data_IF_865583270709
#
_entry.id   IF_865583270709
#
_cell.length_a   1.000
_cell.length_b   1.000
_cell.length_c   1.000
_cell.angle_alpha   90.00
_cell.angle_beta   90.00
_cell.angle_gamma   90.00
#
_symmetry.space_group_name_H-M   'P 1'
#
loop_
_entity.id
_entity.type
_entity.pdbx_description
1 polymer ?
#
# COMPACT_ATOMS: atom_id res chain seq x y z
N UNK A 1 -2.03 13.38 7.44
CA UNK A 1 -3.91 12.96 8.21
C UNK A 1 -4.44 14.17 9.18
N UNK A 2 -3.74 14.75 10.02
CA UNK A 2 -3.91 15.90 10.55
C UNK A 2 -5.81 16.90 9.44
N UNK A 3 -4.85 16.95 8.50
CA UNK A 3 -6.02 17.19 7.83
C UNK A 3 -7.59 16.30 7.11
N UNK A 4 -7.45 15.33 7.51
CA UNK A 4 -8.44 14.02 7.30
C UNK A 4 -8.27 13.53 5.57
N UNK A 5 -7.02 13.95 5.55
CA UNK A 5 -6.56 13.14 4.20
C UNK A 5 -5.72 11.58 4.60
N UNK A 6 -6.07 10.55 3.54
CA UNK A 6 -5.14 9.72 4.06
C UNK A 6 -4.73 8.82 2.31
N UNK A 7 -3.67 8.90 2.40
CA UNK A 7 -3.02 8.48 1.71
C UNK A 7 -2.85 7.32 0.52
N UNK A 8 -3.53 6.70 0.82
CA UNK A 8 -4.45 4.83 0.22
C UNK A 8 -2.61 4.08 -0.59
N UNK A 9 -1.41 4.93 -0.80
CA UNK A 9 -0.90 4.32 -1.72
C UNK A 9 0.63 4.79 -1.26
N UNK A 10 0.99 4.78 0.13
CA UNK A 10 2.56 4.72 0.18
C UNK A 10 2.96 3.62 -0.11
N UNK A 11 4.17 3.67 -0.40
CA UNK A 11 5.30 2.35 -1.68
C UNK A 11 6.71 3.20 -1.86
N UNK A 12 7.43 2.20 -1.82
CA UNK A 12 8.53 3.16 -3.04
C UNK A 12 9.00 3.97 -3.91
N UNK A 13 8.05 3.97 -4.83
CA UNK A 13 8.16 4.24 -5.94
C UNK A 13 7.58 5.84 -5.85
N UNK A 14 6.50 5.89 -4.55
CA UNK A 14 5.79 7.53 -4.43
C UNK A 14 6.44 7.96 -3.20
N UNK A 15 7.65 8.15 -2.73
CA UNK A 15 8.08 8.42 -1.98
C UNK A 15 9.98 8.51 -2.85
N UNK A 16 10.23 10.05 -2.29
CA UNK A 16 11.58 10.80 -3.12
C UNK A 16 12.63 11.27 -2.51
N UNK A 17 13.66 11.01 -2.69
CA UNK A 17 14.54 12.01 -2.15
C UNK A 17 15.43 12.75 -2.99
N UNK A 18 15.16 14.33 -2.90
CA UNK A 18 15.75 15.12 -3.46
C UNK A 18 17.24 15.15 -3.62
N UNK A 19 18.00 16.21 -4.10
CA UNK A 19 19.06 16.10 -4.26
C UNK A 19 19.75 16.98 -2.54
N UNK A 20 18.88 17.33 -2.15
CA UNK A 20 19.15 18.22 -0.96
C UNK A 20 19.33 17.25 0.36
N UNK A 21 18.39 15.83 0.32
CA UNK A 21 18.28 14.59 0.79
C UNK A 21 17.17 14.87 1.78
N UNK A 22 16.07 15.41 1.30
CA UNK A 22 15.18 15.70 2.15
C UNK A 22 14.14 14.58 1.10
N UNK A 23 13.21 14.04 1.97
CA UNK A 23 12.56 13.04 1.91
C UNK A 23 10.71 13.64 1.20
N UNK A 24 10.50 13.28 0.28
CA UNK A 24 9.28 13.55 -0.52
C UNK A 24 7.90 12.82 -0.45
N UNK A 25 6.68 12.61 0.11
CA UNK A 25 6.04 11.77 -0.25
C UNK A 25 5.29 12.46 -1.56
N UNK A 26 4.93 11.82 -2.76
CA UNK A 26 4.20 12.03 -3.82
C UNK A 26 2.71 11.26 -4.02
N UNK A 27 1.97 11.78 -4.74
CA UNK A 27 0.73 10.62 -5.59
C UNK A 27 -0.10 10.31 -4.56
N UNK A 28 -0.44 11.34 -3.76
CA UNK A 28 -1.89 10.83 -2.60
C UNK A 28 -2.94 10.30 -4.03
N UNK A 29 -3.12 8.93 -3.27
CA UNK A 29 -3.66 7.77 -4.03
C UNK A 29 -5.42 8.10 -4.47
N UNK A 30 -5.63 9.28 -5.05
CA UNK A 30 -6.77 10.05 -4.79
C UNK A 30 -7.31 9.08 -6.30
N UNK A 31 -6.32 8.21 -7.37
CA UNK A 31 -7.72 7.73 -8.01
C UNK A 31 -7.98 6.30 -7.29
N UNK A 32 -7.51 5.78 -6.55
CA UNK A 32 -8.04 4.67 -5.60
C UNK A 32 -9.09 5.22 -4.81
N UNK A 33 -9.00 6.85 -4.04
CA UNK A 33 -10.22 7.41 -3.13
C UNK A 33 -11.50 7.41 -4.37
N UNK A 34 -11.32 8.10 -5.48
CA UNK A 34 -12.51 7.99 -6.42
C UNK A 34 -13.15 6.73 -6.67
N UNK A 35 -12.53 5.81 -6.78
CA UNK A 35 -12.89 4.29 -6.96
C UNK A 35 -13.54 3.27 -5.81
N UNK A 36 -13.01 3.55 -4.71
CA UNK A 36 -13.56 2.69 -3.41
C UNK A 36 -12.53 1.73 -3.44
N UNK A 37 -12.21 1.24 -1.78
CA UNK A 37 -11.51 0.37 -1.78
C UNK A 37 -11.83 -1.29 -2.39
N UNK A 38 -13.15 -1.31 -2.91
CA UNK A 38 -13.40 -2.43 -3.97
C UNK A 38 -12.91 -2.25 -5.28
N UNK A 39 -12.35 -0.89 -6.13
CA UNK A 39 -11.50 -1.43 -7.16
C UNK A 39 -10.19 -1.45 -7.55
N UNK A 40 -9.66 -2.37 -6.18
CA UNK A 40 -8.22 -2.65 -6.30
C UNK A 40 -8.38 -3.94 -6.74
N UNK A 41 -9.41 -4.86 -7.02
CA UNK A 41 -9.50 -5.52 -7.61
C UNK A 41 -10.91 -5.76 -8.46
N UNK A 42 -10.00 -5.80 -9.96
CA UNK A 42 -10.80 -5.84 -11.12
C UNK A 42 -12.15 -6.54 -11.63
N UNK A 43 -12.94 -6.81 -12.43
CA UNK A 43 -13.72 -7.96 -12.15
C UNK A 43 -13.48 -9.04 -13.24
N UNK A 44 -12.20 -8.82 -13.71
CA UNK A 44 -11.14 -9.94 -14.16
C UNK A 44 -10.32 -10.80 -12.78
N UNK A 45 -10.69 -10.24 -11.53
CA UNK A 45 -10.15 -10.79 -10.34
C UNK A 45 -8.28 -10.50 -10.65
N UNK A 46 -8.14 -9.48 -11.76
CA UNK A 46 -6.78 -8.64 -11.59
C UNK A 46 -6.26 -7.69 -10.04
N UNK A 47 -5.19 -8.03 -9.48
CA UNK A 47 -5.25 -6.72 -8.29
C UNK A 47 -4.54 -5.81 -9.24
N UNK A 48 -4.87 -4.39 -8.85
CA UNK A 48 -4.54 -2.84 -9.93
C UNK A 48 -3.47 -2.60 -8.58
N UNK A 49 -2.89 -2.38 -9.23
CA UNK A 49 -1.29 -1.72 -8.64
C UNK A 49 0.11 -2.79 -7.95
N UNK A 50 0.31 -2.24 -6.85
CA UNK A 50 1.61 -2.84 -6.18
C UNK A 50 1.31 -3.54 -4.84
N UNK A 51 1.07 -4.72 -5.05
CA UNK A 51 0.30 -5.58 -4.13
C UNK A 51 0.95 -5.91 -2.23
N UNK A 52 1.98 -5.64 -2.64
CA UNK A 52 3.23 -5.42 -1.54
C UNK A 52 2.74 -4.52 -0.04
N UNK A 53 2.29 -3.39 -0.61
CA UNK A 53 2.37 -2.89 0.57
C UNK A 53 0.51 -2.23 0.59
N UNK A 54 0.01 -3.28 0.35
CA UNK A 54 -1.64 -3.01 0.12
C UNK A 54 -1.82 -3.41 1.92
N UNK A 55 -2.52 -2.46 2.35
CA UNK A 55 -3.56 -3.25 4.16
C UNK A 55 -4.25 -4.17 3.97
N UNK A 56 -4.54 -4.91 5.14
CA UNK A 56 -5.20 -5.69 5.00
C UNK A 56 -7.07 -5.36 4.72
N UNK A 57 -6.78 -4.30 5.36
CA UNK A 57 -8.58 -3.66 5.10
C UNK A 57 -8.95 -3.38 3.89
N UNK A 58 -7.99 -2.51 2.90
CA UNK A 58 -7.60 -2.60 1.50
C UNK A 58 -7.89 -3.93 0.72
N UNK A 59 -6.89 -4.99 1.07
CA UNK A 59 -7.39 -5.93 0.50
C UNK A 59 -8.97 -6.92 0.60
N UNK A 60 -9.61 -6.64 1.67
CA UNK A 60 -11.11 -6.54 1.47
C UNK A 60 -12.11 -6.26 1.73
N UNK A 61 -11.36 -4.50 0.56
CA UNK A 61 -12.36 -3.88 0.26
C UNK A 61 -13.51 -3.45 1.63
N UNK A 62 -12.84 -3.13 3.01
CA UNK A 62 -13.43 -3.00 4.37
C UNK A 62 -13.32 -1.14 4.34
N UNK A 63 -13.62 -0.41 5.10
CA UNK A 63 -13.64 0.90 5.14
C UNK A 63 -11.60 1.37 5.72
N UNK A 64 -11.17 2.26 4.75
CA UNK A 64 -9.91 2.31 4.64
C UNK A 64 -9.57 4.09 5.45
N UNK A 65 -8.78 4.22 6.68
CA UNK A 65 -8.76 5.39 7.20
C UNK A 65 -6.76 5.62 7.34
N UNK A 66 -6.26 6.29 8.18
CA UNK A 66 -5.09 6.58 7.91
C UNK A 66 -4.38 5.70 8.60
N UNK A 67 -4.69 4.78 9.48
CA UNK A 67 -4.18 3.51 9.39
C UNK A 67 -3.12 2.33 8.37
N UNK A 68 -3.99 2.30 7.26
CA UNK A 68 -3.70 2.19 5.96
C UNK A 68 -2.66 2.61 6.08
N UNK A 69 -2.04 3.74 5.52
CA UNK A 69 -0.71 4.64 5.48
C UNK A 69 0.25 3.97 6.81
N UNK A 70 0.08 4.05 7.60
CA UNK A 70 0.85 3.65 8.51
C UNK A 70 1.22 2.16 8.55
N UNK A 71 0.33 0.99 8.06
CA UNK A 71 0.19 -0.41 7.52
C UNK A 71 1.45 -0.39 6.62
N UNK A 72 0.88 -0.07 5.18
CA UNK A 72 2.10 0.57 4.27
C UNK A 72 3.67 1.24 4.77
N UNK A 73 3.69 2.10 5.41
CA UNK A 73 5.17 2.38 5.74
C UNK A 73 5.73 1.77 6.76
N UNK A 74 4.61 0.76 7.65
CA UNK A 74 5.30 -0.32 8.08
C UNK A 74 5.93 -1.72 7.26
N UNK A 75 5.78 -1.85 6.22
CA UNK A 75 5.95 -2.29 4.64
C UNK A 75 7.22 -2.00 4.13
N UNK A 76 7.08 -0.49 4.08
CA UNK A 76 8.13 0.13 3.27
C UNK A 76 9.69 0.00 4.52
N UNK A 77 9.58 0.40 5.34
CA UNK A 77 10.48 0.35 6.80
C UNK A 77 11.09 -0.80 6.89
N UNK A 78 10.36 -2.07 6.49
CA UNK A 78 10.91 -3.41 6.86
C UNK A 78 11.48 -3.92 5.35
N UNK A 79 11.17 -3.64 4.10
CA UNK A 79 11.90 -3.63 3.34
C UNK A 79 13.01 -2.74 3.51
N UNK A 80 13.09 -1.37 3.62
CA UNK A 80 14.59 -0.47 3.63
C UNK A 80 16.01 -1.36 4.95
N UNK A 81 14.95 -2.09 5.94
CA UNK A 81 15.50 -2.63 6.33
C UNK A 81 16.02 -4.08 6.22
N UNK A 82 15.24 -4.87 5.45
CA UNK A 82 15.19 -6.12 5.20
C UNK A 82 15.89 -6.73 3.99
N UNK A 83 16.11 -5.67 2.84
CA UNK A 83 16.08 -5.42 1.55
C UNK A 83 15.25 -6.33 0.81
N UNK A 84 13.79 -6.76 1.14
CA UNK A 84 12.48 -7.33 0.46
C UNK A 84 11.41 -6.28 1.19
N UNK A 85 10.37 -6.80 0.58
CA UNK A 85 9.04 -6.28 1.38
C UNK A 85 8.40 -7.77 2.23
N UNK A 86 8.22 -7.29 3.44
CA UNK A 86 7.78 -8.58 4.11
C UNK A 86 6.83 -9.18 3.80
N UNK A 87 5.88 -9.00 2.83
CA UNK A 87 5.12 -10.39 2.00
C UNK A 87 5.67 -10.73 0.44
N UNK A 88 5.94 -11.95 -0.25
CA UNK A 88 6.47 -12.02 -1.34
C UNK A 88 5.44 -13.23 -1.63
N UNK A 89 5.24 -13.22 -3.29
CA UNK A 89 4.45 -14.08 -3.93
C UNK A 89 4.41 -14.27 -5.24
N UNK A 90 4.29 -15.41 -5.80
CA UNK A 90 4.42 -16.20 -7.35
C UNK A 90 3.11 -14.94 -7.98
N UNK A 91 1.78 -15.01 -7.33
CA UNK A 91 0.98 -13.97 -7.83
C UNK A 91 1.00 -12.93 -6.88
N UNK A 92 0.13 -11.76 -8.22
CA UNK A 92 -0.08 -10.64 -6.95
C UNK A 92 -1.34 -10.95 -5.70
N UNK A 93 -1.98 -12.30 -6.16
CA UNK A 93 -3.45 -12.05 -5.24
C UNK A 93 -2.73 -12.96 -4.28
N UNK A 94 -1.65 -13.64 -4.13
CA UNK A 94 -1.02 -14.79 -2.90
C UNK A 94 -0.52 -13.66 -1.97
N UNK A 95 0.41 -12.77 -2.70
CA UNK A 95 0.58 -11.59 -1.62
C UNK A 95 -0.69 -10.85 -1.11
N UNK A 96 -1.61 -10.44 -1.60
CA UNK A 96 -2.79 -10.17 -1.36
C UNK A 96 -3.26 -10.76 0.32
N UNK A 97 -3.13 -12.34 -0.16
CA UNK A 97 -3.89 -13.09 0.84
C UNK A 97 -2.61 -13.11 2.08
N UNK A 98 -1.70 -13.32 2.15
CA UNK A 98 -0.20 -12.69 2.86
C UNK A 98 -0.89 -11.69 4.00
N UNK A 99 -0.63 -10.66 3.71
CA UNK A 99 -1.27 -9.58 4.37
C UNK A 99 -2.17 -10.17 4.57
N UNK A 100 -3.73 -10.19 4.60
CA UNK A 100 -4.63 -10.47 5.47
C UNK A 100 -4.79 -12.32 6.66
N UNK A 101 -3.63 -12.55 6.19
CA UNK A 101 -3.71 -14.02 6.85
C UNK A 101 -2.36 -14.44 7.99
N UNK A 102 -1.14 -14.00 7.29
CA UNK A 102 0.24 -14.19 7.70
C UNK A 102 0.66 -13.32 8.75
N UNK A 103 1.73 -13.57 9.45
CA UNK A 103 2.20 -12.49 10.31
C UNK A 103 3.88 -12.29 9.56
N UNK A 104 4.13 -10.94 9.80
CA UNK A 104 5.50 -11.08 8.98
C UNK A 104 6.86 -11.12 9.12
#
# INVERSE_FOLDING_TARGET
HQHGIVHRDIKPANVIITDSGAVKVMDFGIARALHGAQSTMTQTGMVMGTPQYLSPEQALGKAVDHRSDLYATGCLLYELLALRPPFTGETPLSVVYQHVQDIP
#
